data_IF_038835841089
#
_entry.id   IF_038835841089
#
_cell.length_a   1.000
_cell.length_b   1.000
_cell.length_c   1.000
_cell.angle_alpha   90.00
_cell.angle_beta   90.00
_cell.angle_gamma   90.00
#
_symmetry.space_group_name_H-M   'P 1'
#
loop_
_entity.id
_entity.type
_entity.pdbx_description
1 polymer ?
#
# COMPACT_ATOMS: atom_id res chain seq x y z
N UNK A 1 -20.27 41.41 27.54
CA UNK A 1 -20.39 41.51 26.55
C UNK A 1 -19.81 40.34 26.58
N UNK A 2 -19.61 39.95 26.26
CA UNK A 2 -20.19 39.29 25.71
C UNK A 2 -19.43 38.24 25.13
N UNK A 3 -18.76 37.87 24.83
CA UNK A 3 -18.22 37.59 24.28
C UNK A 3 -18.14 36.39 24.04
N UNK A 4 -18.20 35.88 24.34
CA UNK A 4 -18.10 34.69 24.56
C UNK A 4 -18.34 34.16 23.52
N UNK A 5 -18.94 34.27 22.95
CA UNK A 5 -18.54 33.67 21.54
C UNK A 5 -17.47 32.93 21.16
N UNK A 6 -16.79 33.50 21.83
CA UNK A 6 -15.30 33.46 21.10
C UNK A 6 -15.27 31.78 21.24
N UNK A 7 -15.79 31.16 22.05
CA UNK A 7 -15.20 29.67 21.88
C UNK A 7 -16.16 29.55 20.93
N UNK A 8 -14.82 28.20 20.07
CA UNK A 8 -15.69 27.88 18.91
C UNK A 8 -15.38 26.34 19.33
N UNK A 9 -16.00 25.87 18.98
CA UNK A 9 -16.09 24.12 18.90
C UNK A 9 -14.57 23.53 17.93
N UNK A 10 -13.71 22.96 18.32
CA UNK A 10 -12.52 23.40 17.49
C UNK A 10 -12.90 22.37 15.95
N UNK A 11 -12.66 22.83 14.84
CA UNK A 11 -13.12 22.48 13.29
C UNK A 11 -12.24 21.15 13.25
N UNK A 12 -12.64 20.00 13.02
CA UNK A 12 -12.04 18.67 12.83
C UNK A 12 -11.54 19.11 11.85
N UNK A 13 -9.69 18.95 12.03
CA UNK A 13 -8.64 19.23 11.04
C UNK A 13 -8.24 17.80 10.35
N UNK A 14 -8.99 17.15 9.06
CA UNK A 14 -8.65 16.65 8.35
C UNK A 14 -6.93 16.46 8.10
N UNK A 15 -5.95 15.61 8.93
CA UNK A 15 -4.69 15.76 8.70
C UNK A 15 -4.14 16.25 7.29
N UNK A 16 -3.50 16.71 6.76
CA UNK A 16 -2.61 17.10 5.93
C UNK A 16 -2.32 16.05 5.53
N UNK A 17 -2.71 15.73 4.30
CA UNK A 17 -1.74 14.50 3.46
C UNK A 17 0.02 14.99 2.99
N UNK A 18 0.96 14.24 3.22
CA UNK A 18 2.01 14.85 3.65
C UNK A 18 2.47 14.96 2.13
N UNK A 19 3.53 16.23 2.07
CA UNK A 19 3.85 15.91 0.56
C UNK A 19 4.70 15.08 0.11
N UNK A 20 5.17 14.13 0.73
CA UNK A 20 6.33 12.84 0.31
C UNK A 20 5.20 12.08 -0.59
N UNK A 21 4.07 11.74 0.19
CA UNK A 21 2.90 10.91 -0.39
C UNK A 21 2.30 11.50 -1.41
N UNK A 22 1.83 12.77 -1.46
CA UNK A 22 1.43 13.71 -2.76
C UNK A 22 2.46 13.59 -3.88
N UNK A 23 3.23 13.64 -3.48
CA UNK A 23 4.49 13.54 -4.67
C UNK A 23 4.51 12.58 -5.74
N UNK A 24 4.45 11.28 -5.11
CA UNK A 24 4.38 9.93 -5.76
C UNK A 24 3.16 9.95 -6.76
N UNK A 25 1.68 10.82 -6.15
CA UNK A 25 0.95 11.55 -7.19
C UNK A 25 0.92 11.80 -8.79
N UNK A 26 1.66 13.10 -7.94
CA UNK A 26 1.72 14.63 -9.17
C UNK A 26 2.89 14.39 -9.80
N UNK A 27 3.73 13.85 -9.01
CA UNK A 27 5.61 13.40 -10.00
C UNK A 27 5.99 12.26 -10.41
N UNK A 28 5.34 11.14 -9.93
CA UNK A 28 5.43 9.85 -10.18
C UNK A 28 4.80 8.74 -11.01
N UNK A 29 3.41 9.76 -11.29
CA UNK A 29 2.30 8.44 -11.70
C UNK A 29 1.62 7.80 -11.25
N UNK A 30 1.57 8.07 -9.60
CA UNK A 30 0.91 6.96 -8.68
C UNK A 30 -0.55 7.66 -8.80
N UNK A 31 -1.63 6.59 -8.55
CA UNK A 31 -2.93 6.81 -8.80
C UNK A 31 -3.63 6.47 -7.38
N UNK A 32 -4.32 7.69 -6.92
CA UNK A 32 -4.96 7.67 -5.73
C UNK A 32 -6.25 6.36 -5.63
N UNK A 33 -6.13 5.65 -4.80
CA UNK A 33 -6.90 4.56 -4.81
C UNK A 33 -8.12 4.24 -3.86
N UNK A 34 -9.58 3.88 -4.15
CA UNK A 34 -10.32 3.97 -3.27
C UNK A 34 -11.27 2.57 -3.44
N UNK A 35 -12.02 2.55 -2.68
CA UNK A 35 -12.87 0.71 -2.72
C UNK A 35 -13.40 1.20 -4.15
N UNK A 36 -14.01 2.88 -4.79
CA UNK A 36 -14.09 2.93 -6.04
C UNK A 36 -14.04 2.53 -7.30
N UNK A 37 -12.48 2.70 -6.76
CA UNK A 37 -11.36 2.72 -8.37
C UNK A 37 -10.26 1.53 -8.43
N UNK A 38 -10.29 0.71 -6.94
CA UNK A 38 -9.60 -0.54 -6.81
C UNK A 38 -9.54 -1.46 -8.06
N UNK A 39 -11.31 -1.72 -8.13
CA UNK A 39 -11.39 -2.85 -9.18
C UNK A 39 -10.87 -2.26 -10.47
N UNK A 40 -11.26 -1.13 -10.92
CA UNK A 40 -10.96 -0.55 -12.40
C UNK A 40 -9.10 -0.90 -12.46
N UNK A 41 -8.44 -0.19 -11.85
CA UNK A 41 -7.10 0.00 -11.34
C UNK A 41 -6.30 -1.48 -11.55
N UNK A 42 -6.44 -2.61 -10.68
CA UNK A 42 -6.50 -3.58 -10.94
C UNK A 42 -6.63 -4.37 -12.10
N UNK A 43 -7.58 -4.26 -13.07
CA UNK A 43 -8.27 -4.34 -14.45
C UNK A 43 -7.28 -4.26 -15.43
N UNK A 44 -6.28 -2.91 -14.89
CA UNK A 44 -5.31 -2.66 -16.18
C UNK A 44 -4.46 -3.86 -16.36
N UNK A 45 -4.16 -4.79 -15.16
CA UNK A 45 -2.81 -5.85 -15.43
C UNK A 45 -1.65 -4.73 -15.26
N UNK A 46 -0.93 -6.20 -15.29
CA UNK A 46 0.73 -6.00 -14.99
C UNK A 46 0.65 -6.11 -13.49
N UNK A 47 2.24 -5.58 -12.87
CA UNK A 47 2.63 -5.58 -11.64
C UNK A 47 2.06 -4.15 -11.47
N UNK A 48 2.00 -4.14 -10.18
CA UNK A 48 0.97 -3.26 -9.24
C UNK A 48 2.12 -3.21 -7.99
N UNK A 49 2.00 -2.06 -7.31
CA UNK A 49 2.49 -1.88 -5.70
C UNK A 49 1.48 -1.01 -5.07
N UNK A 50 0.71 -0.74 -4.63
CA UNK A 50 -0.23 -0.38 -3.35
C UNK A 50 0.22 -0.06 -2.23
N UNK A 51 0.50 1.09 -1.93
CA UNK A 51 0.89 1.58 -1.55
C UNK A 51 -0.39 2.10 0.61
N UNK A 52 -0.19 1.47 1.54
CA UNK A 52 -0.99 2.16 2.53
C UNK A 52 -0.30 2.33 3.56
N UNK A 53 -0.10 3.98 3.68
CA UNK A 53 0.55 4.76 4.24
C UNK A 53 0.38 4.29 6.04
N UNK A 54 -0.81 4.22 6.68
CA UNK A 54 -1.18 4.20 8.06
C UNK A 54 -1.27 5.77 8.20
N UNK A 55 -1.35 5.97 9.80
CA UNK A 55 -1.19 7.43 10.09
C UNK A 55 0.26 7.60 10.40
N UNK A 56 0.68 8.96 9.79
CA UNK A 56 2.36 9.05 9.64
C UNK A 56 2.77 9.76 10.60
N UNK A 57 1.98 9.87 11.64
CA UNK A 57 2.23 10.43 12.92
C UNK A 57 2.70 9.08 14.19
N UNK A 58 2.19 7.93 13.79
CA UNK A 58 1.90 6.89 14.31
C UNK A 58 2.85 6.00 13.90
N UNK A 59 2.87 6.10 12.67
CA UNK A 59 4.19 5.78 11.45
C UNK A 59 5.06 6.36 10.59
N UNK A 60 5.90 7.22 10.74
CA UNK A 60 6.66 7.72 10.46
C UNK A 60 7.58 7.47 9.38
N UNK A 61 7.77 5.98 9.33
CA UNK A 61 8.22 5.39 8.28
C UNK A 61 7.84 4.85 7.21
N UNK A 62 6.26 5.44 7.14
CA UNK A 62 5.68 5.36 5.84
C UNK A 62 6.32 6.87 5.02
N UNK A 63 7.15 7.36 5.15
CA UNK A 63 7.66 9.10 4.67
C UNK A 63 8.50 8.05 3.86
N UNK A 64 9.45 7.29 4.61
CA UNK A 64 10.52 6.85 4.20
C UNK A 64 9.99 5.99 2.98
N UNK A 65 8.66 5.06 3.00
CA UNK A 65 8.53 3.56 2.06
C UNK A 65 8.38 4.93 0.95
N UNK A 66 7.64 6.13 1.06
CA UNK A 66 6.82 6.84 -0.26
C UNK A 66 8.69 6.95 -1.15
N UNK A 67 9.58 7.77 -0.26
CA UNK A 67 10.48 8.24 -1.03
C UNK A 67 10.97 6.95 -1.89
N UNK A 68 11.04 5.74 -1.32
CA UNK A 68 12.26 4.70 -1.94
C UNK A 68 11.52 4.29 -2.79
N UNK A 69 9.73 4.33 -3.03
CA UNK A 69 8.97 3.41 -3.91
C UNK A 69 9.23 3.95 -5.45
N UNK A 70 9.69 5.53 -5.90
CA UNK A 70 10.12 5.47 -6.97
C UNK A 70 11.49 5.36 -7.37
N UNK A 71 11.94 4.92 -6.82
CA UNK A 71 13.74 4.32 -6.85
C UNK A 71 13.35 2.67 -7.04
N UNK A 72 12.17 2.36 -6.22
CA UNK A 72 12.30 1.14 -6.39
C UNK A 72 11.41 0.43 -7.58
N UNK A 73 10.90 1.30 -8.01
CA UNK A 73 9.79 1.31 -9.35
C UNK A 73 10.95 1.13 -10.72
N UNK A 74 12.10 2.10 -10.55
CA UNK A 74 12.86 2.16 -11.74
C UNK A 74 13.77 1.43 -11.54
N UNK A 75 14.50 0.79 -10.54
CA UNK A 75 15.05 -0.21 -10.37
C UNK A 75 14.93 -1.83 -10.79
N UNK A 76 13.64 -1.77 -10.80
CA UNK A 76 12.85 -2.93 -11.07
C UNK A 76 12.66 -3.32 -12.71
N UNK A 77 12.50 -1.86 -13.27
CA UNK A 77 12.41 -1.65 -14.89
C UNK A 77 13.88 -1.93 -15.11
N UNK A 78 14.62 -1.43 -14.85
CA UNK A 78 15.71 -1.75 -15.37
C UNK A 78 16.80 -3.14 -15.22
N UNK A 79 16.14 -3.78 -13.97
CA UNK A 79 16.73 -5.01 -14.02
C UNK A 79 16.10 -6.36 -14.83
N UNK A 80 14.39 -5.99 -14.54
CA UNK A 80 13.81 -6.62 -15.11
C UNK A 80 12.76 -6.50 -16.26
N UNK A 81 12.82 -5.43 -16.75
CA UNK A 81 12.38 -4.78 -17.88
C UNK A 81 10.57 -4.64 -18.07
N UNK A 82 10.19 -4.60 -16.38
CA UNK A 82 8.91 -4.57 -15.71
C UNK A 82 8.56 -3.43 -15.60
N UNK A 83 7.25 -2.91 -15.87
CA UNK A 83 6.61 -1.93 -15.26
C UNK A 83 5.90 -1.73 -14.18
N UNK A 84 6.42 -1.27 -12.66
CA UNK A 84 5.27 -1.14 -12.08
C UNK A 84 4.36 -0.09 -11.78
N UNK A 85 3.23 -0.46 -11.64
CA UNK A 85 2.57 0.50 -11.58
C UNK A 85 1.97 0.98 -9.90
N UNK A 86 2.11 2.46 -9.58
CA UNK A 86 2.04 2.66 -8.16
C UNK A 86 0.49 2.84 -8.08
N UNK A 87 0.24 2.57 -7.05
CA UNK A 87 -1.16 3.35 -6.17
C UNK A 87 -1.24 3.28 -5.35
N UNK A 88 -1.61 4.63 -4.17
CA UNK A 88 -1.58 5.35 -2.99
C UNK A 88 -2.94 5.03 -2.57
N UNK A 89 -3.65 4.55 -1.14
CA UNK A 89 -4.58 4.94 -0.64
C UNK A 89 -4.66 5.21 0.18
N UNK A 90 -6.33 6.22 -0.48
CA UNK A 90 -6.62 7.31 0.42
C UNK A 90 -6.72 7.10 2.03
N UNK A 91 -6.46 8.11 2.47
CA UNK A 91 -6.05 7.28 4.07
C UNK A 91 -7.46 6.83 4.82
N UNK A 92 -8.46 7.52 3.91
CA UNK A 92 -10.02 7.25 4.82
C UNK A 92 -10.59 5.74 4.25
N UNK A 93 -9.37 5.34 3.11
CA UNK A 93 -10.32 4.07 2.45
C UNK A 93 -9.36 2.81 2.97
N UNK A 94 -8.62 3.12 3.56
CA UNK A 94 -7.33 2.75 4.21
C UNK A 94 -8.14 0.98 4.72
N UNK A 95 -8.58 1.86 6.02
CA UNK A 95 -8.90 0.18 6.69
C UNK A 95 -9.82 -0.96 6.00
N UNK A 96 -10.82 -0.24 5.02
CA UNK A 96 -11.46 -1.38 4.09
C UNK A 96 -10.59 -2.01 3.11
N UNK A 97 -9.79 -1.17 2.08
CA UNK A 97 -8.55 -1.81 1.77
C UNK A 97 -7.52 -3.16 2.54
N UNK A 98 -7.39 -2.58 3.63
CA UNK A 98 -6.87 -3.53 4.47
C UNK A 98 -7.63 -5.00 4.79
N UNK A 99 -8.98 -4.76 4.84
CA UNK A 99 -9.39 -5.67 5.22
C UNK A 99 -9.50 -6.44 4.39
N UNK A 100 -9.55 -6.21 2.97
CA UNK A 100 -9.92 -6.75 1.21
C UNK A 100 -8.44 -7.95 1.48
N UNK A 101 -7.04 -7.11 1.78
CA UNK A 101 -5.94 -7.88 1.75
C UNK A 101 -5.12 -8.59 2.99
N UNK A 102 -6.24 -8.43 3.93
CA UNK A 102 -5.77 -9.22 5.34
C UNK A 102 -4.78 -8.20 6.23
N UNK A 103 -4.62 -7.35 5.53
CA UNK A 103 -3.25 -6.83 6.34
C UNK A 103 -3.55 -5.83 7.32
N UNK A 104 -2.12 -6.18 8.26
CA UNK A 104 -2.40 -5.51 9.78
C UNK A 104 -1.49 -4.73 10.25
N UNK A 105 -0.66 -4.39 9.40
CA UNK A 105 0.81 -3.59 9.83
C UNK A 105 1.06 -2.19 8.82
N UNK A 106 1.33 -1.55 9.49
CA UNK A 106 1.75 -0.07 8.40
C UNK A 106 2.77 0.05 8.59
N UNK A 107 3.54 0.81 7.92
CA UNK A 107 2.94 0.71 6.30
C UNK A 107 3.13 -0.25 5.33
N UNK A 108 2.69 -0.51 4.74
CA UNK A 108 2.86 -1.75 3.89
C UNK A 108 2.55 -1.64 2.44
N UNK A 109 3.20 -2.64 1.72
CA UNK A 109 2.96 -2.55 0.29
C UNK A 109 2.38 -3.41 -0.39
N UNK A 110 1.59 -3.64 -0.95
CA UNK A 110 0.73 -4.82 -1.41
C UNK A 110 1.33 -4.99 -3.25
N UNK A 111 1.84 -6.26 -3.17
CA UNK A 111 2.40 -6.60 -4.68
C UNK A 111 1.02 -7.15 -5.54
N UNK A 112 0.72 -6.89 -6.49
CA UNK A 112 -0.60 -7.42 -7.04
C UNK A 112 0.10 -7.76 -8.71
N UNK A 113 -0.62 -8.42 -9.48
CA UNK A 113 -0.28 -8.98 -10.39
C UNK A 113 -1.72 -9.39 -11.57
N UNK A 114 -1.78 -8.24 -12.80
CA UNK A 114 -2.67 -8.86 -13.14
C UNK A 114 -4.13 -9.03 -12.52
N UNK A 115 -4.33 -8.18 -11.25
CA UNK A 115 -5.43 -8.08 -10.32
C UNK A 115 -5.30 -9.01 -9.36
N UNK A 116 -4.32 -10.10 -8.96
CA UNK A 116 -4.11 -10.77 -7.69
C UNK A 116 -3.17 -10.93 -7.44
N UNK A 117 -3.58 -10.86 -6.26
CA UNK A 117 -2.53 -10.97 -4.99
C UNK A 117 -1.06 -11.88 -5.28
N UNK A 118 0.19 -10.80 -5.10
CA UNK A 118 1.27 -11.55 -4.63
C UNK A 118 1.98 -11.74 -3.73
N UNK A 119 2.39 -10.64 -2.78
CA UNK A 119 2.76 -10.72 -1.50
C UNK A 119 2.65 -9.21 -0.74
N UNK A 120 2.80 -9.42 0.34
CA UNK A 120 3.32 -7.99 1.08
C UNK A 120 4.44 -7.40 1.20
N UNK A 121 4.94 -6.76 1.42
CA UNK A 121 6.11 -6.20 2.18
C UNK A 121 5.86 -5.01 3.39
N UNK A 122 5.61 -5.29 4.90
CA UNK A 122 5.42 -4.60 5.86
C UNK A 122 6.45 -3.84 6.29
N UNK A 123 6.09 -2.51 6.52
CA UNK A 123 7.21 -1.60 7.30
C UNK A 123 8.15 -1.31 6.12
N UNK A 124 9.32 -0.88 6.67
CA UNK A 124 10.71 0.14 6.09
C UNK A 124 11.80 -1.14 5.71
N UNK A 125 12.18 -1.23 4.73
CA UNK A 125 13.48 -2.23 4.93
C UNK A 125 14.66 -1.55 4.56
N UNK A 126 15.71 -2.28 4.56
CA UNK A 126 17.12 -1.36 3.82
C UNK A 126 16.88 -1.80 2.33
N UNK A 127 17.58 -1.16 1.64
CA UNK A 127 17.63 -0.89 -0.12
C UNK A 127 17.55 -2.49 -0.74
N UNK A 128 19.33 -3.28 -0.13
CA UNK A 128 19.33 -4.51 -0.59
C UNK A 128 18.04 -5.21 -0.51
N UNK A 129 17.44 -5.43 0.68
CA UNK A 129 16.13 -6.13 1.15
C UNK A 129 15.15 -5.59 0.10
N UNK A 130 14.78 -4.65 -0.34
CA UNK A 130 13.55 -4.26 -0.86
C UNK A 130 13.91 -4.73 -2.70
N UNK A 131 15.07 -4.86 -3.00
CA UNK A 131 15.41 -5.47 -4.10
C UNK A 131 14.83 -6.75 -4.30
N UNK A 132 16.04 -7.43 -2.97
CA UNK A 132 15.05 -8.71 -2.94
C UNK A 132 14.05 -9.51 -2.78
N UNK A 133 13.18 -8.62 -2.08
CA UNK A 133 11.86 -9.05 -2.22
C UNK A 133 10.91 -8.54 -3.68
N UNK A 134 11.70 -7.67 -3.98
CA UNK A 134 11.01 -7.70 -5.39
C UNK A 134 10.97 -8.30 -6.61
N UNK A 135 12.41 -9.01 -6.24
CA UNK A 135 13.25 -10.21 -7.60
C UNK A 135 12.12 -11.53 -6.90
N UNK A 136 12.17 -11.48 -5.78
CA UNK A 136 10.88 -13.08 -5.24
C UNK A 136 9.60 -12.75 -5.57
N UNK A 137 8.97 -11.07 -5.63
CA UNK A 137 8.08 -11.20 -6.14
C UNK A 137 7.66 -11.24 -7.64
N UNK A 138 8.54 -11.26 -8.33
CA UNK A 138 8.57 -11.24 -9.62
C UNK A 138 8.69 -12.33 -9.99
N UNK A 139 8.92 -13.17 -8.96
CA UNK A 139 8.91 -14.90 -9.68
C UNK A 139 8.38 -15.78 -9.00
N UNK A 140 7.31 -15.18 -8.36
CA UNK A 140 6.18 -16.14 -7.43
C UNK A 140 4.80 -15.76 -7.99
N UNK A 141 3.55 -16.63 -8.46
CA UNK A 141 2.62 -16.42 -8.98
C UNK A 141 1.92 -16.15 -8.18
N UNK A 142 0.85 -15.81 -8.71
CA UNK A 142 -0.04 -14.71 -7.98
C UNK A 142 -0.83 -15.99 -6.76
N UNK A 143 -0.82 -15.66 -5.60
CA UNK A 143 -1.14 -16.17 -4.16
C UNK A 143 -2.96 -15.89 -3.78
N UNK A 144 -2.90 -16.47 -3.00
CA UNK A 144 -4.26 -16.05 -2.40
C UNK A 144 -3.64 -15.21 -0.93
N UNK A 145 -4.80 -14.26 -0.78
CA UNK A 145 -4.65 -13.54 0.28
C UNK A 145 -4.67 -14.18 1.84
N UNK A 146 -3.79 -14.33 2.38
CA UNK A 146 -3.41 -14.72 3.99
C UNK A 146 -4.51 -14.82 4.44
N UNK A 147 -5.41 -15.29 5.57
CA UNK A 147 -6.87 -15.10 5.95
C UNK A 147 -6.12 -15.31 7.62
N UNK A 148 -6.24 -14.13 8.48
CA UNK A 148 -5.84 -14.69 9.54
C UNK A 148 -6.75 -15.46 10.54
N UNK A 149 -8.05 -15.71 10.13
CA UNK A 149 -9.17 -16.73 10.84
C UNK A 149 -8.51 -17.88 10.42
N UNK A 150 -7.54 -17.95 9.51
CA UNK A 150 -7.82 -19.62 8.65
C UNK A 150 -7.22 -20.29 9.62
N UNK A 151 -7.42 -20.90 10.20
CA UNK A 151 -6.71 -21.65 11.05
C UNK A 151 -6.40 -22.70 10.39
N UNK A 152 -5.27 -23.18 10.71
CA UNK A 152 -4.62 -24.69 10.12
C UNK A 152 -5.71 -25.61 10.10
N UNK A 153 -6.71 -25.30 11.10
CA UNK A 153 -7.59 -26.72 11.02
C UNK A 153 -7.94 -26.55 9.07
N UNK A 154 -8.14 -25.97 8.66
CA UNK A 154 -7.99 -25.94 7.30
C UNK A 154 -7.49 -26.77 6.80
N UNK A 155 -6.10 -26.41 6.84
CA UNK A 155 -5.10 -26.98 6.13
C UNK A 155 -5.01 -28.62 6.30
N UNK A 156 -5.79 -28.71 7.42
CA UNK A 156 -5.86 -30.47 7.49
C UNK A 156 -6.29 -30.88 5.67
N UNK A 157 -7.22 -30.55 5.97
CA UNK A 157 -7.50 -31.58 5.62
C UNK A 157 -7.58 -31.78 4.20
N UNK A 158 -6.79 -30.96 3.50
CA UNK A 158 -6.65 -31.63 2.87
C UNK A 158 -5.99 -32.42 2.25
N UNK A 159 -5.95 -32.66 2.79
CA UNK A 159 -4.47 -33.27 2.43
C UNK A 159 -4.71 -34.63 1.74
N UNK A 160 -4.95 -34.72 2.04
CA UNK A 160 -4.58 -35.64 1.21
C UNK A 160 -4.54 -35.82 0.11
#
# INVERSE_FOLDING_TARGET
>A
MSESAAFMAPIPVTPAIPPLITRLVEQFDATWIGSDNLDAWLAEGGNCLLLLCGDPVRHPESLDVAVVLPELRQEVARRHGCTLRLGVVHRAEEEAIAARFALRRWPTLVWLRDGGYVTTIDGMHDWDEYLSLADKALNLSNARIPLFAETPSGATGGCQ
#
